data_IF_446470494547
#
_entry.id   IF_446470494547
#
_cell.length_a   1.000
_cell.length_b   1.000
_cell.length_c   1.000
_cell.angle_alpha   90.00
_cell.angle_beta   90.00
_cell.angle_gamma   90.00
#
_symmetry.space_group_name_H-M   'P 1'
#
loop_
_entity.id
_entity.type
_entity.pdbx_description
1 polymer ?
#
# COMPACT_ATOMS: atom_id res chain seq x y z
N UNK A 1 48.32 46.96 27.74
CA UNK A 1 48.28 46.49 26.73
C UNK A 1 46.61 46.21 26.54
N UNK A 2 45.76 47.11 25.23
CA UNK A 2 44.25 46.88 25.69
C UNK A 2 44.23 45.37 24.62
N UNK A 3 43.35 44.15 25.26
CA UNK A 3 43.08 42.71 24.86
C UNK A 3 41.78 43.35 23.98
N UNK A 4 41.96 43.52 22.43
CA UNK A 4 40.65 43.72 21.47
C UNK A 4 40.07 42.63 22.47
N UNK A 5 38.27 42.18 21.83
CA UNK A 5 37.92 41.34 21.95
C UNK A 5 37.77 40.53 20.75
N UNK A 6 37.79 39.10 20.77
CA UNK A 6 38.13 38.24 19.18
C UNK A 6 37.14 38.77 18.49
N UNK A 7 37.14 38.76 17.39
CA UNK A 7 35.44 38.98 16.70
C UNK A 7 34.93 37.67 17.25
N UNK A 8 33.73 38.14 17.22
CA UNK A 8 32.75 37.07 17.04
C UNK A 8 32.16 36.40 15.48
N UNK A 9 32.36 35.29 15.12
CA UNK A 9 32.51 34.53 14.24
C UNK A 9 30.83 34.43 13.72
N UNK A 10 30.53 35.30 13.04
CA UNK A 10 29.32 35.36 12.90
C UNK A 10 29.14 33.39 11.96
N UNK A 11 27.88 33.05 12.65
CA UNK A 11 28.01 31.66 12.96
C UNK A 11 26.72 31.60 11.60
N UNK A 12 27.30 30.93 10.56
CA UNK A 12 27.11 30.99 9.18
C UNK A 12 25.10 30.40 9.41
N UNK A 13 24.24 30.88 9.33
CA UNK A 13 22.89 30.56 9.13
C UNK A 13 22.38 30.05 8.31
N UNK A 14 23.37 29.21 7.70
CA UNK A 14 23.05 28.41 6.53
C UNK A 14 22.21 26.79 7.01
N UNK A 15 20.98 27.23 6.34
CA UNK A 15 20.34 26.19 6.86
C UNK A 15 20.29 24.64 6.55
N UNK A 16 20.43 23.90 7.25
CA UNK A 16 20.52 22.47 7.30
C UNK A 16 19.74 21.69 6.43
N UNK A 17 20.50 21.37 5.53
CA UNK A 17 20.00 20.59 4.18
C UNK A 17 18.87 19.35 4.62
N UNK A 18 19.23 18.96 5.94
CA UNK A 18 17.92 17.53 6.56
C UNK A 18 17.24 18.50 7.48
N UNK A 19 17.66 19.61 8.29
CA UNK A 19 16.71 20.23 9.22
C UNK A 19 16.32 21.65 8.61
N UNK A 20 14.93 22.02 7.73
CA UNK A 20 15.13 23.50 7.55
C UNK A 20 14.69 24.06 8.12
N UNK A 21 14.12 25.24 8.83
CA UNK A 21 13.73 26.28 10.00
C UNK A 21 12.48 26.04 9.95
N UNK A 22 11.35 25.18 8.95
CA UNK A 22 10.04 24.88 9.23
C UNK A 22 9.70 23.52 10.36
N UNK A 23 11.33 22.64 9.69
CA UNK A 23 11.23 21.07 10.48
C UNK A 23 11.46 21.55 12.14
N UNK A 24 12.82 22.25 12.09
CA UNK A 24 13.59 22.77 13.45
C UNK A 24 12.05 23.72 14.29
N UNK A 25 11.49 24.44 13.97
CA UNK A 25 10.31 25.22 14.33
C UNK A 25 9.52 24.06 14.75
N UNK A 26 8.81 23.35 14.02
CA UNK A 26 7.63 22.17 14.29
C UNK A 26 8.51 21.22 15.30
N UNK A 27 9.77 21.05 15.71
CA UNK A 27 10.11 19.90 16.40
C UNK A 27 10.13 20.86 17.70
N UNK A 28 10.87 21.85 18.28
CA UNK A 28 10.65 23.41 19.23
C UNK A 28 9.28 23.06 19.71
N UNK A 29 8.36 23.03 18.86
CA UNK A 29 7.17 23.06 18.97
C UNK A 29 6.55 22.15 19.27
N UNK A 30 6.56 21.08 18.70
CA UNK A 30 6.06 20.16 19.43
C UNK A 30 6.96 19.65 20.64
N UNK A 31 8.18 19.50 21.06
CA UNK A 31 8.60 19.28 21.81
C UNK A 31 8.28 20.09 23.11
N UNK A 32 7.68 21.39 23.05
CA UNK A 32 7.29 22.72 24.33
C UNK A 32 5.91 21.83 24.72
N UNK A 33 4.95 21.38 23.45
CA UNK A 33 3.51 21.09 23.64
C UNK A 33 3.45 19.55 23.97
N UNK A 34 3.98 18.90 23.89
CA UNK A 34 4.04 17.75 23.80
C UNK A 34 3.00 16.89 22.59
N UNK A 35 3.36 17.42 21.51
CA UNK A 35 2.24 17.03 20.20
C UNK A 35 2.96 15.61 20.02
N UNK A 36 2.08 15.14 20.11
CA UNK A 36 2.65 13.93 19.02
C UNK A 36 1.92 13.30 17.98
N UNK A 37 2.80 13.82 16.57
CA UNK A 37 1.74 13.56 15.23
C UNK A 37 1.80 11.96 14.87
N UNK A 38 0.43 11.54 14.58
CA UNK A 38 -0.20 10.46 14.38
C UNK A 38 -0.33 10.91 12.87
N UNK A 39 0.84 10.61 12.09
CA UNK A 39 1.13 10.36 10.82
C UNK A 39 2.28 9.49 10.14
N UNK A 40 1.71 8.94 8.59
CA UNK A 40 2.45 7.97 7.82
C UNK A 40 4.25 8.61 8.28
N UNK A 41 4.91 7.86 8.63
CA UNK A 41 6.66 8.07 8.51
C UNK A 41 6.87 8.51 7.25
N UNK A 42 6.64 9.41 6.54
CA UNK A 42 6.87 10.10 4.98
C UNK A 42 8.38 10.39 5.17
N UNK A 43 9.27 10.08 3.96
CA UNK A 43 10.60 10.87 3.90
C UNK A 43 10.64 12.12 4.25
N UNK A 44 11.35 12.33 5.54
CA UNK A 44 12.00 13.68 5.67
C UNK A 44 12.65 14.19 5.10
N UNK A 45 13.52 13.86 3.68
CA UNK A 45 13.95 14.43 3.07
C UNK A 45 13.37 13.95 1.57
N UNK A 46 13.52 15.31 0.70
CA UNK A 46 13.31 15.51 -0.84
C UNK A 46 13.86 13.83 -0.99
N UNK A 47 12.69 12.68 -1.67
CA UNK A 47 12.81 12.34 -2.34
C UNK A 47 13.36 12.16 -3.98
N UNK A 48 13.60 11.09 -5.24
CA UNK A 48 13.58 11.53 -6.31
C UNK A 48 11.81 11.15 -6.85
N UNK A 49 11.70 12.39 -7.72
CA UNK A 49 10.12 11.95 -7.79
C UNK A 49 10.38 11.72 -9.54
N UNK A 50 8.55 11.63 -10.35
CA UNK A 50 8.54 11.64 -11.74
C UNK A 50 9.57 12.20 -12.73
N UNK A 51 9.62 13.70 -12.17
CA UNK A 51 10.57 14.46 -12.73
C UNK A 51 12.15 14.23 -13.02
N UNK A 52 12.45 13.33 -12.23
CA UNK A 52 14.07 12.79 -11.95
C UNK A 52 14.03 12.03 -13.13
N UNK A 53 12.93 10.87 -13.98
CA UNK A 53 13.23 10.18 -14.70
C UNK A 53 13.57 10.76 -16.21
N UNK A 54 14.45 9.84 -16.93
CA UNK A 54 14.58 10.15 -18.26
C UNK A 54 14.20 9.09 -18.93
N UNK A 55 13.35 8.89 -19.75
CA UNK A 55 12.62 7.84 -20.41
C UNK A 55 13.42 7.72 -21.72
N UNK A 56 13.90 6.65 -22.13
CA UNK A 56 14.87 6.43 -23.12
C UNK A 56 14.29 5.92 -24.35
N UNK A 57 14.32 6.84 -25.30
CA UNK A 57 13.37 6.39 -26.53
C UNK A 57 13.97 4.96 -27.31
N UNK A 58 12.95 4.48 -27.74
CA UNK A 58 13.38 3.29 -28.80
C UNK A 58 14.27 3.68 -29.84
N UNK A 59 15.23 2.93 -30.09
CA UNK A 59 16.32 2.96 -31.50
C UNK A 59 16.86 1.68 -31.96
N UNK A 60 17.43 1.18 -32.73
CA UNK A 60 17.86 0.16 -32.90
C UNK A 60 18.00 -1.04 -32.19
N UNK A 61 18.19 -0.76 -30.77
CA UNK A 61 17.85 -2.48 -29.84
C UNK A 61 16.33 -2.45 -29.68
N UNK A 62 15.55 -1.37 -29.90
CA UNK A 62 13.79 -2.12 -29.92
C UNK A 62 13.31 -0.69 -30.70
N UNK A 63 12.73 -2.01 -31.96
CA UNK A 63 11.91 -0.48 -32.71
C UNK A 63 10.74 0.07 -32.18
N UNK A 64 10.53 1.31 -32.53
CA UNK A 64 9.32 2.08 -31.93
C UNK A 64 7.98 1.23 -32.69
N UNK A 65 6.59 1.76 -32.60
CA UNK A 65 5.90 0.95 -32.67
C UNK A 65 5.61 1.77 -33.81
N UNK A 66 4.48 1.46 -35.27
CA UNK A 66 4.32 2.29 -36.04
C UNK A 66 2.83 2.55 -35.59
N UNK A 67 2.64 3.60 -35.18
CA UNK A 67 1.30 3.80 -34.46
C UNK A 67 -0.37 3.73 -35.56
N UNK A 68 0.38 3.65 -37.02
CA UNK A 68 -0.95 3.14 -37.91
C UNK A 68 -0.92 1.87 -38.35
N UNK A 69 0.19 1.29 -38.18
CA UNK A 69 -0.12 -0.62 -38.17
C UNK A 69 -0.31 -1.16 -36.72
N UNK A 70 0.19 -1.08 -35.56
CA UNK A 70 0.68 -1.66 -34.73
C UNK A 70 -0.09 -0.48 -33.28
N UNK A 71 -0.90 -1.25 -32.97
CA UNK A 71 -1.77 -0.78 -31.54
C UNK A 71 -0.75 -0.98 -30.04
N UNK A 72 -0.46 0.13 -29.40
CA UNK A 72 0.15 0.13 -27.97
C UNK A 72 -1.54 -0.25 -27.09
N UNK A 73 -1.07 -1.46 -26.93
CA UNK A 73 -2.23 -1.60 -25.70
C UNK A 73 -1.75 -1.59 -24.63
N UNK A 74 -2.69 -1.39 -23.40
CA UNK A 74 -2.70 -1.06 -22.21
C UNK A 74 -3.01 -1.95 -21.16
N UNK A 75 -3.08 -3.18 -22.07
CA UNK A 75 -4.08 -4.29 -21.58
C UNK A 75 -3.11 -5.09 -20.80
N UNK A 76 -3.69 -5.06 -19.06
CA UNK A 76 -2.61 -5.34 -18.18
C UNK A 76 -3.23 -7.29 -17.80
N UNK A 77 -2.52 -8.30 -17.71
CA UNK A 77 -3.27 -9.33 -17.56
C UNK A 77 -2.05 -9.76 -16.16
N UNK A 78 -2.98 -10.14 -14.85
CA UNK A 78 -2.48 -10.26 -13.60
C UNK A 78 -3.16 -11.93 -12.97
N UNK A 79 -1.91 -12.56 -12.90
CA UNK A 79 -2.15 -13.85 -12.32
C UNK A 79 -2.08 -14.92 -12.86
N UNK A 80 -1.43 -15.08 -14.34
CA UNK A 80 -2.08 -15.99 -15.16
C UNK A 80 -1.36 -16.95 -15.74
N UNK A 81 -0.39 -17.26 -14.47
CA UNK A 81 0.31 -18.58 -13.89
C UNK A 81 -0.09 -19.89 -13.40
N UNK A 82 -0.80 -18.87 -11.86
CA UNK A 82 -1.12 -19.92 -10.53
C UNK A 82 -2.62 -20.07 -10.63
N UNK A 83 -3.68 -19.13 -10.96
CA UNK A 83 -4.94 -18.99 -11.14
C UNK A 83 -5.84 -19.42 -12.39
N UNK A 84 -6.75 -19.94 -12.00
CA UNK A 84 -7.50 -20.82 -13.28
C UNK A 84 -8.32 -19.32 -13.50
N UNK A 85 -8.80 -18.30 -13.29
CA UNK A 85 -9.55 -16.95 -13.57
C UNK A 85 -8.34 -15.56 -13.08
N UNK A 86 -7.43 -15.20 -14.48
CA UNK A 86 -6.48 -14.05 -14.08
C UNK A 86 -7.28 -13.07 -13.66
N UNK A 87 -7.02 -11.87 -13.71
CA UNK A 87 -7.43 -10.83 -13.80
C UNK A 87 -7.23 -10.03 -15.27
N UNK A 88 -7.98 -9.21 -15.91
CA UNK A 88 -7.57 -8.53 -17.06
C UNK A 88 -8.20 -7.57 -16.86
N UNK A 89 -7.06 -6.34 -16.84
CA UNK A 89 -7.63 -4.67 -16.53
C UNK A 89 -7.17 -3.93 -17.96
N UNK A 90 -7.83 -3.23 -18.06
CA UNK A 90 -7.62 -2.28 -19.69
C UNK A 90 -6.53 -1.68 -19.31
N UNK A 91 -6.41 -0.87 -18.25
CA UNK A 91 -5.20 -0.20 -17.88
C UNK A 91 -4.18 -0.86 -17.13
N UNK A 92 -2.84 -0.05 -17.20
CA UNK A 92 -1.69 -0.76 -15.89
C UNK A 92 -1.81 0.26 -14.58
N UNK A 93 -3.11 0.39 -14.02
CA UNK A 93 -3.25 1.64 -13.16
C UNK A 93 -3.99 1.18 -12.29
N UNK A 94 -4.15 0.67 -11.09
CA UNK A 94 -5.14 0.32 -9.93
C UNK A 94 -5.14 1.00 -8.92
N UNK A 95 -6.38 0.84 -8.56
CA UNK A 95 -6.42 1.57 -6.76
C UNK A 95 -6.30 1.06 -5.46
N UNK A 96 -4.77 1.85 -5.05
CA UNK A 96 -4.66 1.03 -3.54
C UNK A 96 -6.14 1.14 -2.88
N UNK A 97 -5.86 0.07 -1.82
CA UNK A 97 -6.64 -0.15 -0.73
C UNK A 97 -6.63 0.54 0.27
N UNK A 98 -7.93 1.06 0.60
CA UNK A 98 -8.29 2.03 1.66
C UNK A 98 -9.16 1.68 2.34
N UNK A 99 -9.38 1.13 3.61
CA UNK A 99 -10.68 0.47 4.34
C UNK A 99 -11.60 1.50 4.85
N UNK A 100 -12.18 0.81 4.65
CA UNK A 100 -14.08 1.47 5.43
C UNK A 100 -13.34 1.28 6.69
N UNK A 101 -13.80 2.78 6.91
CA UNK A 101 -13.58 3.51 8.31
C UNK A 101 -12.65 4.35 8.47
N UNK A 102 -12.02 4.63 7.76
CA UNK A 102 -10.24 5.77 6.91
C UNK A 102 -11.44 6.36 5.98
N UNK A 103 -12.12 5.61 5.10
CA UNK A 103 -13.12 6.20 4.20
C UNK A 103 -14.72 5.75 4.41
N UNK A 104 -15.67 6.74 3.71
CA UNK A 104 -17.30 6.30 4.50
C UNK A 104 -17.27 5.14 3.06
N UNK A 105 -18.44 4.43 3.17
CA UNK A 105 -18.96 3.52 2.31
C UNK A 105 -19.60 4.14 1.09
N UNK A 106 -19.57 5.65 0.90
CA UNK A 106 -20.00 6.12 -0.28
C UNK A 106 -18.99 6.46 -0.35
N UNK A 107 -17.89 6.71 -0.56
CA UNK A 107 -16.43 6.66 -1.15
C UNK A 107 -15.98 5.86 -1.54
N UNK A 108 -16.14 4.34 -0.73
CA UNK A 108 -15.72 2.80 -1.52
C UNK A 108 -16.25 2.44 -2.69
N UNK A 109 -17.95 2.91 -2.54
CA UNK A 109 -18.87 2.89 -3.69
C UNK A 109 -18.65 3.70 -5.13
N UNK A 110 -18.21 4.67 -4.86
CA UNK A 110 -17.34 6.14 -5.81
C UNK A 110 -16.63 5.60 -6.87
N UNK A 111 -15.68 4.45 -5.46
CA UNK A 111 -14.46 4.13 -6.29
C UNK A 111 -14.51 3.17 -7.40
N UNK A 112 -14.96 2.58 -6.34
CA UNK A 112 -15.93 0.87 -7.00
C UNK A 112 -16.42 1.28 -8.73
N UNK A 113 -17.50 2.05 -9.01
CA UNK A 113 -17.92 2.74 -10.31
C UNK A 113 -17.50 2.91 -11.27
N UNK A 114 -16.22 4.34 -10.80
CA UNK A 114 -15.20 4.83 -11.45
C UNK A 114 -13.79 3.71 -11.75
N UNK A 115 -13.44 2.53 -10.97
CA UNK A 115 -12.81 1.74 -11.60
C UNK A 115 -13.44 0.70 -12.72
N UNK A 116 -14.90 0.62 -12.37
CA UNK A 116 -15.65 -0.42 -13.42
C UNK A 116 -15.21 0.45 -15.03
N UNK A 117 -15.75 1.67 -14.66
CA UNK A 117 -16.14 2.61 -15.81
C UNK A 117 -14.88 2.45 -16.32
N UNK A 118 -13.40 2.79 -15.63
CA UNK A 118 -12.10 3.12 -15.78
C UNK A 118 -11.44 1.14 -16.48
N UNK A 119 -12.07 0.16 -16.53
CA UNK A 119 -11.53 -1.27 -16.87
C UNK A 119 -10.47 -1.66 -15.86
N UNK A 120 -10.41 -0.54 -14.76
CA UNK A 120 -9.03 -1.35 -13.55
C UNK A 120 -10.04 -1.85 -11.93
N UNK A 121 -8.89 -2.43 -11.03
CA UNK A 121 -9.56 -3.03 -9.76
C UNK A 121 -9.27 -1.65 -9.06
N UNK A 122 -10.11 -2.18 -7.95
CA UNK A 122 -10.53 -1.67 -6.63
C UNK A 122 -9.53 -2.48 -5.54
N UNK A 123 -9.50 -2.18 -4.71
CA UNK A 123 -8.73 -2.75 -2.98
C UNK A 123 -9.72 -3.01 -1.67
N UNK A 124 -10.14 -3.22 -1.01
CA UNK A 124 -10.78 -3.15 0.17
C UNK A 124 -9.79 -2.51 1.04
N UNK A 125 -8.98 -3.10 1.61
CA UNK A 125 -8.35 -2.49 2.83
C UNK A 125 -8.43 -3.43 4.19
N UNK A 126 -7.58 -2.52 5.04
CA UNK A 126 -8.14 -3.20 6.64
C UNK A 126 -9.23 -3.36 6.98
N UNK A 127 -10.93 -2.84 6.61
CA UNK A 127 -11.60 -2.75 6.87
C UNK A 127 -12.71 -4.52 6.71
N UNK A 128 -12.36 -5.23 5.51
CA UNK A 128 -13.23 -5.95 4.80
C UNK A 128 -13.78 -5.46 4.07
N UNK A 129 -14.96 -6.06 2.80
CA UNK A 129 -15.79 -5.78 1.74
C UNK A 129 -17.39 -5.32 2.25
N UNK A 130 -17.15 -4.28 2.06
CA UNK A 130 -18.50 -3.64 2.32
C UNK A 130 -19.73 -4.33 1.09
N UNK A 131 -21.24 -4.32 1.38
CA UNK A 131 -21.49 -4.47 0.27
C UNK A 131 -21.64 -3.66 -0.84
N UNK A 132 -21.69 -2.29 -0.76
CA UNK A 132 -21.54 -1.14 -1.85
C UNK A 132 -19.96 -1.39 -2.27
N UNK A 133 -19.02 -1.70 -1.81
CA UNK A 133 -17.84 -2.16 -2.61
C UNK A 133 -17.87 -3.19 -3.59
N UNK A 134 -18.58 -3.79 -3.07
CA UNK A 134 -18.62 -5.32 -3.86
C UNK A 134 -19.69 -5.21 -5.24
N UNK A 135 -20.82 -4.93 -4.68
CA UNK A 135 -21.76 -4.05 -6.03
C UNK A 135 -20.95 -3.22 -6.94
N UNK A 136 -20.54 -2.38 -6.27
CA UNK A 136 -19.97 -1.40 -7.55
C UNK A 136 -18.59 -1.43 -8.27
N UNK A 137 -17.96 -2.35 -7.96
CA UNK A 137 -17.13 -2.79 -8.16
C UNK A 137 -16.54 -4.24 -9.16
N UNK A 138 -16.80 -4.08 -10.72
CA UNK A 138 -16.34 -5.18 -11.53
C UNK A 138 -15.20 -6.07 -11.14
N UNK A 139 -14.23 -5.57 -10.34
CA UNK A 139 -12.64 -6.22 -10.04
C UNK A 139 -12.46 -5.64 -8.80
N UNK A 140 -12.44 -6.46 -7.82
CA UNK A 140 -12.36 -6.31 -6.08
C UNK A 140 -11.31 -7.30 -5.85
N UNK A 141 -10.72 -6.76 -5.43
CA UNK A 141 -8.67 -6.92 -4.60
C UNK A 141 -9.39 -7.05 -3.37
N UNK A 142 -9.29 -8.47 -2.61
CA UNK A 142 -9.69 -8.24 -0.80
C UNK A 142 -7.84 -8.26 -0.86
N UNK A 143 -8.07 -7.85 0.94
CA UNK A 143 -6.94 -7.40 1.37
C UNK A 143 -6.64 -8.48 2.80
N UNK A 144 -5.77 -8.88 3.08
CA UNK A 144 -4.87 -9.93 3.94
C UNK A 144 -4.59 -9.51 5.30
N UNK A 145 -4.50 -8.54 6.00
CA UNK A 145 -3.47 -7.54 6.73
C UNK A 145 -3.07 -8.47 7.67
N UNK A 146 -1.99 -8.25 8.50
CA UNK A 146 -1.82 -8.99 9.70
C UNK A 146 -2.54 -8.82 11.10
N UNK A 147 -3.80 -8.30 11.14
CA UNK A 147 -4.76 -8.12 12.34
C UNK A 147 -6.25 -9.07 11.70
N UNK A 148 -6.37 -9.56 10.68
CA UNK A 148 -7.39 -10.21 10.39
C UNK A 148 -8.94 -9.32 10.49
N UNK A 149 -9.13 -8.02 10.92
CA UNK A 149 -9.90 -6.85 11.19
C UNK A 149 -11.08 -7.26 9.80
N UNK A 150 -12.21 -7.70 10.29
CA UNK A 150 -13.22 -7.78 9.32
C UNK A 150 -12.45 -9.05 7.88
N UNK A 151 -12.12 -9.87 8.12
CA UNK A 151 -11.57 -10.77 7.50
C UNK A 151 -12.50 -12.01 7.42
N UNK A 152 -13.29 -11.72 6.28
CA UNK A 152 -14.47 -12.95 6.45
C UNK A 152 -14.10 -14.00 4.86
N UNK A 153 -13.96 -14.96 5.00
CA UNK A 153 -13.48 -16.05 4.02
C UNK A 153 -14.54 -16.30 2.95
N UNK A 154 -16.14 -15.86 2.96
CA UNK A 154 -17.30 -15.68 2.22
C UNK A 154 -16.82 -14.79 1.28
N UNK A 155 -16.38 -13.13 1.65
CA UNK A 155 -16.14 -12.38 1.10
C UNK A 155 -14.30 -12.83 0.31
N UNK A 156 -13.59 -13.37 1.11
CA UNK A 156 -12.43 -13.69 -0.16
C UNK A 156 -12.97 -14.55 -1.20
N UNK A 157 -13.92 -15.30 -1.51
CA UNK A 157 -14.44 -16.10 -2.00
C UNK A 157 -15.06 -15.45 -3.48
N UNK A 158 -15.85 -14.19 -2.74
CA UNK A 158 -16.50 -13.32 -3.50
C UNK A 158 -15.84 -12.43 -4.43
N UNK A 159 -14.19 -12.30 -4.10
CA UNK A 159 -13.39 -11.59 -4.57
C UNK A 159 -12.93 -12.06 -5.94
N UNK A 160 -12.37 -11.21 -6.74
CA UNK A 160 -11.70 -11.52 -7.82
C UNK A 160 -10.10 -11.47 -7.73
N UNK A 161 -9.12 -11.18 -6.63
CA UNK A 161 -8.01 -11.28 -6.30
C UNK A 161 -7.75 -10.88 -4.70
N UNK A 162 -6.42 -11.85 -4.14
CA UNK A 162 -6.23 -11.40 -2.95
C UNK A 162 -4.99 -10.68 -2.70
N UNK A 163 -4.84 -9.89 -1.99
CA UNK A 163 -3.13 -9.07 -1.55
C UNK A 163 -2.93 -9.53 -0.06
N UNK A 164 -2.30 -10.25 0.00
CA UNK A 164 -1.43 -10.63 1.58
C UNK A 164 -0.89 -9.12 1.57
N UNK A 165 -0.70 -8.66 2.80
CA UNK A 165 -0.21 -6.86 2.90
C UNK A 165 0.97 -7.57 3.88
N UNK A 166 2.08 -7.09 3.33
CA UNK A 166 3.48 -7.55 4.53
C UNK A 166 3.82 -5.99 5.21
N UNK A 167 3.34 -5.27 4.25
CA UNK A 167 3.77 -3.84 4.65
C UNK A 167 3.30 -2.47 3.77
N UNK A 168 3.13 -1.56 4.38
CA UNK A 168 2.37 -0.48 3.46
C UNK A 168 3.54 1.00 3.33
N UNK A 169 3.57 1.56 2.74
CA UNK A 169 4.63 2.53 2.35
C UNK A 169 4.55 3.75 3.47
N UNK A 170 3.34 3.84 3.91
CA UNK A 170 3.19 5.36 5.03
C UNK A 170 3.89 4.55 6.21
N UNK A 171 4.23 2.81 6.70
CA UNK A 171 4.19 2.94 7.74
C UNK A 171 4.41 1.09 7.33
N UNK A 172 5.62 0.99 6.75
CA UNK A 172 6.47 -0.41 6.43
C UNK A 172 6.30 -1.22 7.38
N UNK A 173 6.77 -0.92 9.22
CA UNK A 173 7.28 -1.53 9.92
C UNK A 173 6.13 -1.82 11.19
N UNK A 174 4.54 -0.68 10.53
CA UNK A 174 4.14 -0.51 11.55
C UNK A 174 2.09 -1.35 11.01
N UNK A 175 1.40 -1.82 11.78
CA UNK A 175 -0.03 -2.13 11.52
C UNK A 175 -0.56 -0.91 11.22
N UNK A 176 -2.25 -0.99 10.38
CA UNK A 176 -3.37 -0.14 10.21
C UNK A 176 -3.62 0.72 12.45
N UNK A 177 -4.06 1.86 11.98
CA UNK A 177 -4.64 2.36 13.17
C UNK A 177 -6.02 3.40 12.57
N UNK A 178 -6.65 3.26 12.93
CA UNK A 178 -7.88 3.87 13.45
C UNK A 178 -8.53 4.10 14.17
N UNK A 179 -8.76 5.44 14.46
CA UNK A 179 -9.05 5.96 16.04
C UNK A 179 -10.42 5.76 16.09
N UNK A 180 -10.47 5.75 17.21
CA UNK A 180 -12.42 4.95 17.97
C UNK A 180 -13.08 5.86 17.64
N UNK A 181 -12.91 7.35 17.69
CA UNK A 181 -13.81 8.12 16.82
C UNK A 181 -14.30 8.20 15.75
N UNK A 182 -13.74 7.39 14.54
CA UNK A 182 -14.13 6.97 13.82
C UNK A 182 -14.80 5.12 13.49
N UNK A 183 -14.67 4.25 14.57
CA UNK A 183 -14.95 2.95 14.92
C UNK A 183 -16.30 3.54 15.16
N UNK A 184 -17.62 3.70 14.38
CA UNK A 184 -18.94 3.48 14.28
C UNK A 184 -19.23 2.22 14.49
N UNK A 185 -20.33 2.16 14.73
CA UNK A 185 -21.06 0.85 15.37
C UNK A 185 -21.05 -0.22 14.08
N UNK A 186 -21.52 0.32 12.42
CA UNK A 186 -20.94 -0.45 11.41
C UNK A 186 -19.54 -0.57 11.36
N UNK A 187 -18.76 -0.13 11.43
CA UNK A 187 -17.32 -0.49 11.43
C UNK A 187 -16.80 -1.28 12.43
N UNK A 188 -17.20 -1.13 14.01
CA UNK A 188 -17.47 -2.08 14.75
C UNK A 188 -17.33 -3.62 14.79
N UNK A 189 -18.81 -3.39 14.11
CA UNK A 189 -19.47 -5.06 13.68
C UNK A 189 -19.20 -5.16 12.45
N UNK A 190 -18.48 -4.49 11.47
CA UNK A 190 -17.44 -5.43 10.42
C UNK A 190 -16.17 -5.96 11.19
N UNK A 191 -15.36 -5.39 12.11
CA UNK A 191 -14.18 -5.49 12.37
C UNK A 191 -13.96 -6.40 13.60
N UNK A 192 -15.26 -7.07 14.20
CA UNK A 192 -15.45 -7.50 15.77
C UNK A 192 -14.61 -6.88 16.69
N UNK A 193 -14.91 -5.38 16.45
CA UNK A 193 -14.16 -4.16 18.03
C UNK A 193 -15.59 -3.75 18.21
N UNK A 194 -15.06 -3.42 19.98
CA UNK A 194 -16.10 -2.23 20.41
C UNK A 194 -16.04 -0.84 19.72
N UNK A 195 -17.36 -0.17 19.26
CA UNK A 195 -17.39 1.03 19.43
C UNK A 195 -16.75 2.15 20.14
N UNK A 196 -16.18 3.01 18.67
CA UNK A 196 -15.49 4.16 20.29
C UNK A 196 -14.25 3.56 20.56
N UNK A 197 -12.81 2.57 20.51
CA UNK A 197 -11.65 2.16 20.82
C UNK A 197 -11.23 2.38 19.90
N UNK A 198 -9.74 2.33 19.76
CA UNK A 198 -8.86 3.06 18.86
C UNK A 198 -8.94 1.19 18.63
N UNK A 199 -8.79 0.85 17.27
CA UNK A 199 -8.02 -0.23 16.11
C UNK A 199 -6.84 0.13 16.26
N UNK A 200 -5.99 -1.00 16.39
CA UNK A 200 -4.09 -1.17 16.54
C UNK A 200 -3.63 -2.21 15.21
N UNK A 201 -3.61 -2.32 14.33
CA UNK A 201 -3.08 -3.57 13.75
C UNK A 201 -2.02 -3.79 14.15
N UNK A 202 -1.46 -5.44 14.85
CA UNK A 202 -0.30 -5.79 14.28
C UNK A 202 0.92 -5.68 13.49
N UNK A 203 1.67 -5.23 13.90
CA UNK A 203 2.59 -4.76 12.95
C UNK A 203 3.68 -5.91 11.79
N UNK A 204 3.26 -7.35 12.42
CA UNK A 204 3.32 -8.54 11.70
C UNK A 204 1.93 -9.26 11.93
N UNK A 205 1.88 -10.39 10.76
CA UNK A 205 0.98 -11.43 11.21
C UNK A 205 1.04 -12.55 11.53
N UNK A 206 0.72 -12.51 12.90
CA UNK A 206 0.86 -13.38 14.33
C UNK A 206 0.78 -14.86 13.64
N UNK A 207 0.67 -15.30 12.33
CA UNK A 207 0.48 -16.90 12.10
C UNK A 207 1.82 -17.22 11.19
N UNK A 208 2.74 -16.23 11.13
CA UNK A 208 4.15 -16.91 10.32
C UNK A 208 5.54 -15.86 10.48
N UNK A 209 6.48 -16.09 10.52
CA UNK A 209 7.61 -15.65 11.35
C UNK A 209 8.39 -15.60 9.80
N UNK A 210 8.24 -16.34 8.99
CA UNK A 210 9.46 -16.53 7.54
C UNK A 210 8.88 -16.80 6.54
N UNK A 211 9.70 -17.06 5.48
CA UNK A 211 9.13 -17.31 4.08
C UNK A 211 8.54 -18.41 4.17
N UNK A 212 9.18 -19.52 4.68
CA UNK A 212 8.27 -20.85 4.25
C UNK A 212 6.87 -21.08 5.10
N UNK A 213 6.58 -20.02 6.32
CA UNK A 213 5.19 -19.62 6.81
C UNK A 213 4.65 -18.83 5.32
N UNK A 214 4.79 -17.84 5.30
CA UNK A 214 4.15 -17.80 3.51
C UNK A 214 3.66 -18.55 2.81
N UNK A 215 4.67 -19.79 2.40
CA UNK A 215 3.99 -20.77 1.30
C UNK A 215 2.64 -21.29 1.68
N UNK A 216 2.95 -21.92 3.19
CA UNK A 216 1.49 -22.15 4.37
C UNK A 216 0.65 -21.40 4.05
N UNK A 217 0.35 -20.20 4.33
CA UNK A 217 -0.71 -19.02 4.07
C UNK A 217 -0.87 -18.90 2.94
N UNK A 218 -0.06 -19.05 2.11
CA UNK A 218 -0.41 -18.11 0.22
C UNK A 218 -1.49 -19.97 -0.13
N UNK A 219 -1.06 -20.87 0.08
CA UNK A 219 -1.27 -22.51 0.00
C UNK A 219 -2.83 -22.56 0.37
N UNK A 220 -2.75 -21.90 1.83
CA UNK A 220 -4.75 -22.08 2.36
C UNK A 220 -5.22 -20.68 1.65
N UNK A 221 -4.99 -20.02 1.18
CA UNK A 221 -5.75 -19.02 0.51
C UNK A 221 -6.30 -19.52 -0.89
N UNK A 222 -5.53 -20.20 -1.57
CA UNK A 222 -5.31 -21.09 -2.77
C UNK A 222 -6.70 -22.22 -2.31
N UNK A 223 -6.51 -22.67 -1.98
CA UNK A 223 -7.21 -24.03 -1.11
C UNK A 223 -8.88 -23.69 -0.95
N UNK A 224 -8.94 -22.56 -0.50
CA UNK A 224 -9.83 -21.68 0.24
C UNK A 224 -10.67 -21.26 -0.83
N UNK A 225 -10.35 -20.59 -2.00
CA UNK A 225 -10.69 -20.32 -3.26
C UNK A 225 -10.51 -21.23 -4.42
N UNK A 226 -10.59 -22.56 -4.48
CA UNK A 226 -10.37 -23.53 -5.42
C UNK A 226 -9.36 -22.71 -6.43
N UNK A 227 -8.24 -22.27 -6.04
CA UNK A 227 -7.38 -21.94 -6.82
C UNK A 227 -7.81 -20.96 -8.12
N UNK A 228 -9.05 -20.69 -7.96
CA UNK A 228 -9.75 -19.21 -8.82
C UNK A 228 -8.73 -18.57 -8.93
N UNK A 229 -8.03 -17.97 -7.89
CA UNK A 229 -8.22 -16.27 -7.16
C UNK A 229 -6.81 -15.79 -7.52
N UNK A 230 -6.30 -15.04 -7.68
CA UNK A 230 -4.72 -14.66 -8.29
C UNK A 230 -4.36 -13.88 -7.14
N UNK A 231 -3.34 -14.40 -6.47
CA UNK A 231 -2.23 -14.13 -4.76
C UNK A 231 -1.65 -12.82 -5.03
N UNK A 232 -1.39 -11.45 -4.82
CA UNK A 232 -0.49 -10.89 -4.66
C UNK A 232 -0.01 -10.40 -3.25
N UNK A 233 1.30 -10.38 -3.19
CA UNK A 233 2.01 -9.92 -1.76
C UNK A 233 2.29 -8.61 -2.37
N UNK A 234 1.61 -7.77 -1.34
CA UNK A 234 2.32 -6.11 -1.24
C UNK A 234 3.45 -6.10 0.01
N UNK A 235 4.43 -5.80 -0.44
CA UNK A 235 5.75 -5.20 0.91
C UNK A 235 5.72 -3.69 0.42
N UNK A 236 6.25 -3.13 2.17
CA UNK A 236 6.49 -1.23 1.73
C UNK A 236 8.16 -1.64 0.98
N UNK A 237 7.87 0.00 0.98
CA UNK A 237 9.40 0.67 0.23
C UNK A 237 10.85 0.78 1.20
N UNK A 238 10.80 -1.06 1.82
CA UNK A 238 11.62 -1.30 2.84
C UNK A 238 13.33 -1.63 1.97
N UNK A 239 13.66 -2.80 2.56
CA UNK A 239 14.64 -3.83 1.73
C UNK A 239 13.95 -4.79 1.00
N UNK A 240 13.74 -3.87 0.03
CA UNK A 240 12.54 -4.46 -1.35
C UNK A 240 13.22 -6.07 -1.70
N UNK A 241 15.06 -5.25 -2.60
CA UNK A 241 15.26 -6.29 -3.07
C UNK A 241 15.51 -8.12 -2.43
N UNK A 242 15.37 -7.93 -0.69
CA UNK A 242 15.20 -8.85 0.12
C UNK A 242 14.15 -9.38 0.42
N UNK A 243 12.73 -8.59 0.71
CA UNK A 243 11.96 -8.94 0.75
C UNK A 243 11.02 -9.61 0.01
N UNK A 244 11.41 -9.24 -1.48
CA UNK A 244 11.11 -9.43 -2.78
C UNK A 244 11.94 -11.31 -2.67
N UNK A 245 13.11 -11.21 -2.54
CA UNK A 245 13.53 -12.63 -2.44
C UNK A 245 13.12 -13.58 -1.66
N UNK A 246 12.59 -13.20 -0.41
CA UNK A 246 12.05 -14.09 1.02
C UNK A 246 10.33 -14.08 0.08
N UNK A 247 9.56 -13.30 -0.38
CA UNK A 247 7.92 -13.40 -1.02
C UNK A 247 8.12 -14.40 -2.12
N UNK A 248 9.79 -14.75 -3.08
CA UNK A 248 9.47 -15.78 -4.29
C UNK A 248 10.21 -16.98 -3.44
N UNK A 249 11.01 -16.82 -2.18
CA UNK A 249 11.32 -18.04 -1.86
C UNK A 249 9.98 -19.06 -1.14
N UNK A 250 9.67 -18.31 -0.23
CA UNK A 250 8.01 -18.71 0.55
C UNK A 250 7.01 -18.60 -0.46
N UNK A 251 6.99 -18.46 -1.93
CA UNK A 251 6.20 -19.42 -2.78
C UNK A 251 7.41 -19.09 -4.03
N UNK A 252 8.37 -20.23 -4.47
CA UNK A 252 9.14 -20.24 -5.79
C UNK A 252 7.69 -20.39 -6.78
N UNK A 253 6.53 -20.09 -6.81
CA UNK A 253 5.53 -20.18 -7.81
C UNK A 253 4.20 -19.30 -7.23
N UNK A 254 4.14 -18.57 -6.50
CA UNK A 254 3.31 -17.13 -6.35
C UNK A 254 3.93 -15.74 -7.16
N UNK A 255 5.14 -15.59 -6.54
CA UNK A 255 5.27 -14.18 -6.62
C UNK A 255 5.71 -13.98 -8.11
N UNK A 256 4.97 -12.91 -9.02
CA UNK A 256 5.21 -12.48 -9.67
C UNK A 256 4.74 -10.95 -9.85
N UNK A 257 3.63 -10.83 -9.19
CA UNK A 257 3.02 -9.54 -8.71
C UNK A 257 3.71 -9.28 -7.05
N UNK A 258 4.81 -8.91 -7.02
CA UNK A 258 5.02 -7.82 -6.16
C UNK A 258 4.04 -6.35 -5.87
N UNK A 259 3.11 -6.46 -5.62
CA UNK A 259 2.60 -4.70 -5.76
C UNK A 259 3.99 -3.53 -5.13
N UNK A 260 5.10 -3.65 -5.65
CA UNK A 260 5.91 -2.41 -5.27
C UNK A 260 4.69 -1.53 -6.32
N UNK A 261 3.32 -1.07 -5.67
CA UNK A 261 2.85 -0.15 -5.99
C UNK A 261 3.80 0.85 -5.15
N UNK A 262 3.89 1.85 -5.99
CA UNK A 262 5.03 3.28 -5.21
C UNK A 262 4.33 3.30 -3.98
N UNK A 263 3.94 2.55 -3.06
CA UNK A 263 3.78 2.31 -1.87
C UNK A 263 4.90 2.91 -1.22
N UNK A 264 5.12 4.10 -1.82
CA UNK A 264 6.56 5.58 -1.58
C UNK A 264 6.64 5.38 0.04
N UNK A 265 7.86 5.74 0.53
CA UNK A 265 8.05 6.57 1.37
C UNK A 265 7.02 7.55 1.93
N UNK A 266 6.37 8.20 1.10
CA UNK A 266 5.36 9.27 0.96
C UNK A 266 3.62 8.46 0.07
N UNK A 267 3.70 7.47 0.57
CA UNK A 267 2.45 7.10 0.89
C UNK A 267 0.83 7.27 1.92
N UNK A 268 0.50 7.61 2.00
CA UNK A 268 -0.56 7.87 3.51
C UNK A 268 -0.37 9.70 3.97
#
# INVERSE_FOLDING_TARGET
MDTQPLPVKHLSREESYGYDRKTLDYIRNAAAHGLYEIRGMGAKRKLPGFDDLVFLGASLSRYALEGYREKCSTKTVLGTRFAKKPIELDIPITIAGMSFGALSANVKEALGRAASEMGTSTTTGDGGMTPEERLSSKTLVYQCLPSRYGFNPDDVRRADAIEVVIGQGAKPGGGGMLLGQKVSPRVAGMRTLPAGVDQRSACRHPDWTGPDDLAIKIQELREMTDWEKPIYVKVGATRTFNDVKLAVAGDRKAVRFIANLLDQVQGG
#
